data_IF_715398956591
#
_entry.id   IF_715398956591
#
_cell.length_a   1.000
_cell.length_b   1.000
_cell.length_c   1.000
_cell.angle_alpha   90.00
_cell.angle_beta   90.00
_cell.angle_gamma   90.00
#
_symmetry.space_group_name_H-M   'P 1'
#
loop_
_entity.id
_entity.type
_entity.pdbx_description
1 polymer ?
#
# COMPACT_ATOMS: atom_id res chain seq x y z
N UNK A 1 1.61 -6.63 23.02
CA UNK A 1 1.35 -7.92 22.44
C UNK A 1 0.11 -7.46 21.34
N UNK A 2 0.53 -8.39 20.49
CA UNK A 2 -0.20 -8.36 18.64
C UNK A 2 -0.82 -9.74 18.65
N UNK A 3 -2.11 -9.56 18.53
CA UNK A 3 -2.80 -11.27 17.93
C UNK A 3 -3.32 -11.22 16.66
N UNK A 4 -2.77 -12.59 16.18
CA UNK A 4 -3.06 -12.41 14.46
C UNK A 4 -4.33 -13.49 14.64
N UNK A 5 -5.16 -13.31 14.16
CA UNK A 5 -6.33 -14.31 13.71
C UNK A 5 -6.39 -14.59 12.00
N UNK A 6 -6.20 -15.44 11.38
CA UNK A 6 -6.49 -15.85 10.38
C UNK A 6 -7.78 -15.80 9.82
N UNK A 7 -8.08 -15.33 8.64
CA UNK A 7 -9.54 -15.73 8.21
C UNK A 7 -9.37 -16.94 6.58
N UNK A 8 -9.79 -17.49 6.75
CA UNK A 8 -9.59 -18.80 5.98
C UNK A 8 -11.49 -18.81 5.18
N UNK A 9 -10.91 -19.36 3.59
CA UNK A 9 -12.39 -19.66 2.49
C UNK A 9 -11.92 -21.07 1.89
N UNK A 10 -12.85 -21.99 2.15
CA UNK A 10 -12.66 -23.19 1.44
C UNK A 10 -13.65 -23.26 0.43
N UNK A 11 -13.64 -22.37 -0.11
CA UNK A 11 -14.59 -22.06 -1.85
C UNK A 11 -14.04 -20.23 -1.85
N UNK A 12 -12.91 -20.39 -2.12
CA UNK A 12 -12.44 -19.44 -2.96
C UNK A 12 -12.77 -19.25 -4.29
N UNK A 13 -13.02 -17.43 -4.74
CA UNK A 13 -13.34 -17.29 -6.10
C UNK A 13 -12.25 -17.62 -6.61
N UNK A 14 -12.35 -18.04 -8.20
CA UNK A 14 -11.05 -18.22 -8.74
C UNK A 14 -11.43 -16.88 -10.11
N UNK A 15 -10.47 -16.25 -9.54
CA UNK A 15 -10.29 -14.86 -10.29
C UNK A 15 -9.17 -15.14 -11.00
N UNK A 16 -8.78 -14.75 -11.73
CA UNK A 16 -7.68 -13.97 -12.42
C UNK A 16 -7.15 -12.64 -12.28
N UNK A 17 -6.84 -12.18 -11.36
CA UNK A 17 -6.30 -10.66 -10.87
C UNK A 17 -5.12 -10.80 -10.67
N UNK A 18 -4.29 -9.73 -11.94
CA UNK A 18 -3.22 -9.50 -11.24
C UNK A 18 -2.67 -8.23 -10.22
N UNK A 19 -2.39 -8.48 -9.38
CA UNK A 19 -1.51 -7.49 -8.23
C UNK A 19 -0.07 -6.81 -8.83
N UNK A 20 -0.13 -4.97 -8.88
CA UNK A 20 0.98 -4.85 -8.51
C UNK A 20 2.28 -4.99 -8.85
N UNK A 21 2.53 -5.67 -7.96
CA UNK A 21 4.01 -6.44 -7.92
C UNK A 21 4.41 -7.17 -9.19
N UNK A 22 3.69 -8.63 -9.12
CA UNK A 22 3.59 -8.76 -10.41
C UNK A 22 3.78 -8.66 -11.95
N UNK A 23 2.19 -7.54 -12.42
CA UNK A 23 2.56 -6.45 -12.86
C UNK A 23 4.09 -5.89 -13.21
N UNK A 24 4.29 -5.17 -12.29
CA UNK A 24 5.74 -4.40 -12.78
C UNK A 24 6.96 -5.35 -13.17
N UNK A 25 6.92 -6.68 -11.93
CA UNK A 25 8.10 -7.44 -12.04
C UNK A 25 7.77 -7.92 -13.74
N UNK A 26 6.80 -8.42 -14.12
CA UNK A 26 6.33 -9.09 -15.69
C UNK A 26 6.27 -7.86 -16.71
N UNK A 27 6.31 -6.60 -16.50
CA UNK A 27 6.57 -5.22 -17.48
C UNK A 27 5.14 -5.00 -18.01
N UNK A 28 4.00 -5.74 -17.43
CA UNK A 28 2.66 -4.99 -18.03
C UNK A 28 1.83 -3.93 -17.11
N UNK A 29 2.50 -3.35 -16.45
CA UNK A 29 2.16 -2.49 -15.53
C UNK A 29 3.16 -1.52 -15.64
N UNK A 30 2.26 -0.25 -16.05
CA UNK A 30 3.21 1.07 -15.87
C UNK A 30 2.30 2.32 -15.43
N UNK A 31 3.52 3.53 -14.85
CA UNK A 31 2.83 3.95 -14.17
C UNK A 31 3.79 5.23 -14.05
N UNK A 32 2.93 6.66 -14.09
CA UNK A 32 3.66 7.47 -14.62
C UNK A 32 2.63 8.81 -13.95
N UNK A 33 3.89 10.17 -14.20
CA UNK A 33 2.98 11.29 -13.83
C UNK A 33 1.92 11.31 -14.94
N UNK A 34 0.26 12.38 -14.85
CA UNK A 34 -0.20 12.98 -15.59
C UNK A 34 0.74 13.82 -16.74
N UNK A 35 0.38 14.34 -17.86
CA UNK A 35 0.80 15.33 -18.46
C UNK A 35 0.61 16.61 -17.87
N UNK A 36 -0.29 16.86 -17.09
CA UNK A 36 -0.70 18.14 -16.33
C UNK A 36 -0.35 17.47 -15.01
N UNK A 37 0.76 17.79 -14.41
CA UNK A 37 1.35 16.88 -13.05
C UNK A 37 0.37 17.36 -11.89
N UNK A 38 -0.52 16.98 -11.64
CA UNK A 38 -1.30 17.16 -10.50
C UNK A 38 -0.98 16.19 -9.19
N UNK A 39 -0.44 16.93 -7.95
CA UNK A 39 -0.11 16.12 -6.75
C UNK A 39 -0.88 14.78 -6.18
N UNK A 40 -2.47 15.30 -6.83
CA UNK A 40 -3.15 14.32 -6.13
C UNK A 40 -3.38 12.98 -7.51
N UNK A 41 -2.66 12.28 -8.52
CA UNK A 41 -2.97 11.32 -9.48
C UNK A 41 -1.55 11.49 -10.47
N UNK A 42 -2.12 10.09 -10.76
CA UNK A 42 -1.13 9.39 -11.35
C UNK A 42 -1.56 8.74 -12.72
N UNK A 43 -0.64 8.46 -13.63
CA UNK A 43 -1.34 7.57 -14.88
C UNK A 43 -1.17 6.08 -14.36
N UNK A 44 -2.04 5.36 -14.66
CA UNK A 44 -1.92 3.60 -14.44
C UNK A 44 -1.80 3.05 -16.01
N UNK A 45 -1.37 2.15 -16.70
CA UNK A 45 -1.73 1.47 -17.71
C UNK A 45 -1.32 0.34 -16.85
N UNK A 46 -2.64 -0.16 -17.25
CA UNK A 46 -2.68 -1.84 -17.43
C UNK A 46 -2.72 -2.96 -18.89
N UNK A 47 -1.37 -3.40 -18.81
CA UNK A 47 -1.18 -3.89 -20.32
C UNK A 47 -1.53 -5.37 -20.27
N UNK A 48 -2.10 -5.83 -19.40
CA UNK A 48 -2.45 -7.65 -19.16
C UNK A 48 -3.71 -7.40 -19.89
N UNK A 49 -3.82 -9.12 -20.20
CA UNK A 49 -5.06 -9.25 -20.49
C UNK A 49 -5.92 -9.74 -18.77
N UNK A 50 -6.08 -9.60 -18.12
CA UNK A 50 -6.33 -9.83 -16.80
C UNK A 50 -6.61 -8.00 -15.80
N UNK A 51 -7.55 -7.99 -15.20
CA UNK A 51 -7.51 -7.13 -14.28
C UNK A 51 -7.05 -6.76 -13.23
N UNK A 52 -6.02 -6.02 -13.01
CA UNK A 52 -5.29 -5.20 -12.13
C UNK A 52 -5.32 -4.85 -10.83
N UNK A 53 -5.43 -5.38 -9.78
CA UNK A 53 -5.51 -4.42 -8.73
C UNK A 53 -4.90 -3.66 -7.97
N UNK A 54 -4.65 -2.74 -7.49
CA UNK A 54 -4.49 -1.68 -6.51
C UNK A 54 -4.98 -1.63 -5.40
N UNK A 55 -4.35 -1.96 -4.31
CA UNK A 55 -4.55 -1.64 -3.09
C UNK A 55 -4.32 -0.70 -2.16
N UNK A 56 -5.61 -0.35 -0.94
CA UNK A 56 -5.57 1.29 -0.66
C UNK A 56 -4.06 1.64 0.05
N UNK A 57 -3.04 2.73 0.13
CA UNK A 57 -1.91 2.43 0.71
C UNK A 57 -1.11 1.84 -0.33
N UNK A 58 -0.95 1.16 -0.79
CA UNK A 58 -0.03 0.68 -1.96
C UNK A 58 1.13 1.56 -2.31
N UNK A 59 2.38 1.33 -2.06
CA UNK A 59 3.37 2.40 -2.26
C UNK A 59 3.84 2.17 -3.85
N UNK A 60 4.09 3.49 -4.20
CA UNK A 60 4.99 3.15 -5.80
C UNK A 60 5.95 4.13 -5.86
N UNK A 61 7.33 3.98 -5.76
CA UNK A 61 8.30 4.94 -5.44
C UNK A 61 8.67 5.15 -6.56
N UNK A 62 9.43 6.88 -6.95
CA UNK A 62 9.73 7.50 -7.76
C UNK A 62 9.20 8.64 -8.46
N UNK A 63 9.48 8.83 -9.64
CA UNK A 63 8.61 10.23 -9.98
C UNK A 63 9.45 11.84 -9.44
N UNK A 64 8.47 12.47 -9.21
CA UNK A 64 9.05 13.63 -8.45
C UNK A 64 8.90 13.57 -6.64
N UNK A 65 7.69 12.60 -6.20
CA UNK A 65 7.68 12.01 -5.38
C UNK A 65 7.19 10.58 -4.88
N UNK A 66 7.20 9.94 -3.98
CA UNK A 66 6.71 8.59 -3.95
C UNK A 66 5.28 9.02 -3.68
N UNK A 67 4.36 7.79 -3.74
CA UNK A 67 2.59 7.96 -3.51
C UNK A 67 2.22 6.93 -2.99
N UNK A 68 1.04 7.03 -2.59
CA UNK A 68 0.51 5.89 -1.80
C UNK A 68 -1.08 5.81 -2.72
N UNK A 69 -1.12 4.67 -3.19
CA UNK A 69 -2.34 4.63 -3.62
C UNK A 69 -3.70 4.62 -3.02
N UNK A 70 -4.97 5.61 -4.08
CA UNK A 70 -5.86 6.64 -2.47
C UNK A 70 -6.93 5.66 -2.13
N UNK A 71 -7.31 5.34 -2.98
CA UNK A 71 -8.31 3.76 -2.63
C UNK A 71 -8.29 2.50 -3.50
N UNK A 72 -8.27 1.19 -2.49
CA UNK A 72 -9.02 0.13 -3.55
C UNK A 72 -9.44 -0.13 -4.84
N UNK A 73 -8.82 -0.44 -5.61
CA UNK A 73 -9.36 -0.39 -7.42
C UNK A 73 -8.92 -1.09 -8.31
N UNK A 74 -9.81 -2.06 -9.40
CA UNK A 74 -9.55 -2.85 -10.08
C UNK A 74 -9.26 -1.96 -11.58
N UNK A 75 -8.39 -2.26 -12.10
CA UNK A 75 -8.00 -1.75 -13.56
C UNK A 75 -8.25 -2.23 -14.27
N UNK A 76 -9.00 -2.41 -15.54
CA UNK A 76 -9.34 -3.07 -16.08
C UNK A 76 -8.80 -3.61 -17.37
N UNK A 77 -8.29 -4.85 -17.89
CA UNK A 77 -7.27 -5.28 -18.80
C UNK A 77 -7.19 -4.22 -20.51
N UNK A 78 -5.83 -3.85 -20.60
CA UNK A 78 -5.79 -3.02 -21.82
C UNK A 78 -6.01 -1.49 -21.54
N UNK A 79 -6.21 -1.03 -20.33
CA UNK A 79 -6.62 0.09 -20.25
C UNK A 79 -5.17 0.91 -19.50
N UNK A 80 -5.51 2.24 -19.87
CA UNK A 80 -5.04 3.52 -19.37
C UNK A 80 -5.76 4.46 -18.03
N UNK A 81 -5.52 4.75 -17.55
CA UNK A 81 -6.44 5.88 -16.55
C UNK A 81 -5.82 6.66 -15.33
N UNK A 82 -5.85 7.84 -15.48
CA UNK A 82 -6.04 8.14 -13.92
C UNK A 82 -6.36 7.84 -12.86
N UNK A 83 -5.79 7.73 -11.68
CA UNK A 83 -6.11 7.28 -10.56
C UNK A 83 -5.63 8.54 -9.15
N UNK A 84 -6.25 8.12 -8.02
CA UNK A 84 -6.39 9.21 -7.18
C UNK A 84 -4.83 8.51 -5.96
N UNK A 85 -4.31 9.47 -6.05
CA UNK A 85 -2.89 9.23 -5.00
C UNK A 85 -3.19 10.25 -4.27
N UNK A 86 -1.82 9.67 -2.86
CA UNK A 86 -1.63 10.45 -1.84
C UNK A 86 0.45 10.54 -1.94
N UNK A 87 0.76 11.72 -1.74
CA UNK A 87 2.12 11.92 -1.56
C UNK A 87 2.41 11.08 -0.35
N UNK A 88 3.45 10.22 -0.66
CA UNK A 88 4.13 9.87 0.68
C UNK A 88 4.93 10.20 1.20
N UNK A 89 5.75 10.91 0.85
CA UNK A 89 7.40 11.72 0.81
C UNK A 89 7.14 13.17 0.51
N UNK A 90 6.83 14.14 1.49
CA UNK A 90 7.09 15.45 1.53
C UNK A 90 7.84 16.13 1.30
N UNK A 91 9.22 15.73 1.69
CA UNK A 91 10.10 16.88 1.42
C UNK A 91 10.85 16.62 0.44
N UNK A 92 10.23 16.19 -0.92
CA UNK A 92 11.26 16.08 -1.71
C UNK A 92 10.13 16.21 -3.20
N UNK A 93 10.43 17.31 -4.13
CA UNK A 93 9.95 17.51 -6.01
C UNK A 93 10.74 17.56 -6.62
N UNK A 94 11.81 16.56 -6.47
CA UNK A 94 12.88 16.54 -7.80
C UNK A 94 12.31 15.15 -8.34
N UNK A 95 12.66 15.23 -9.35
CA UNK A 95 12.26 13.80 -10.30
C UNK A 95 13.73 12.57 -10.04
N UNK A 96 13.45 11.61 -9.37
CA UNK A 96 14.14 10.95 -9.52
C UNK A 96 14.55 9.64 -10.07
N UNK A 97 13.53 8.94 -10.60
CA UNK A 97 13.58 8.12 -11.66
C UNK A 97 11.89 8.06 -12.29
N UNK A 98 11.68 6.77 -13.00
CA UNK A 98 10.15 6.27 -13.02
C UNK A 98 9.73 5.62 -11.88
N UNK A 99 8.51 5.68 -12.07
CA UNK A 99 7.90 5.15 -11.22
C UNK A 99 8.12 3.46 -10.94
N UNK A 100 8.77 2.48 -9.89
CA UNK A 100 8.82 1.34 -9.63
C UNK A 100 7.90 1.06 -8.14
N UNK A 101 7.53 -0.29 -8.33
CA UNK A 101 7.36 -0.84 -7.17
C UNK A 101 7.98 -0.84 -6.06
N UNK A 102 7.33 -0.68 -4.86
CA UNK A 102 7.59 -0.76 -3.30
C UNK A 102 7.00 -1.84 -3.13
N UNK A 103 7.93 -2.42 -1.89
CA UNK A 103 7.64 -3.41 -0.35
C UNK A 103 6.69 -2.76 0.70
N UNK A 104 6.82 -1.74 0.42
CA UNK A 104 5.78 -1.04 1.31
C UNK A 104 4.41 -0.43 1.69
N UNK A 105 3.53 -0.54 1.95
CA UNK A 105 2.36 0.26 1.85
C UNK A 105 2.08 1.35 3.52
N UNK A 106 1.44 1.69 3.43
CA UNK A 106 0.39 2.86 4.37
C UNK A 106 0.52 1.64 5.47
N UNK A 107 0.44 1.88 6.30
CA UNK A 107 0.00 1.25 8.19
C UNK A 107 -1.31 1.61 7.84
N UNK A 108 -2.29 1.03 9.10
CA UNK A 108 -3.69 0.71 9.04
C UNK A 108 -3.87 2.09 9.57
N UNK A 109 -3.36 2.44 10.39
CA UNK A 109 -3.73 3.85 10.86
C UNK A 109 -3.96 4.72 9.70
N UNK A 110 -2.48 5.58 9.17
CA UNK A 110 -2.64 6.12 7.82
C UNK A 110 -3.85 5.75 6.97
N UNK A 111 -3.79 4.43 6.83
CA UNK A 111 -4.91 3.75 5.64
C UNK A 111 -6.44 4.34 6.41
N UNK A 112 -6.50 4.25 7.91
CA UNK A 112 -8.02 4.72 8.50
C UNK A 112 -8.32 5.81 8.20
N UNK A 113 -7.75 7.30 8.36
CA UNK A 113 -7.07 8.02 9.03
C UNK A 113 -7.51 8.96 7.62
N UNK A 114 -6.99 8.33 5.88
CA UNK A 114 -7.07 8.52 4.76
C UNK A 114 -8.75 8.49 4.07
N UNK A 115 -9.30 6.91 4.93
CA UNK A 115 -10.16 6.89 4.63
C UNK A 115 -11.68 7.74 5.08
N UNK A 116 -11.21 7.92 6.13
CA UNK A 116 -12.42 8.84 6.84
C UNK A 116 -12.30 10.56 6.04
N UNK A 117 -11.26 10.44 6.10
CA UNK A 117 -12.02 11.90 5.05
C UNK A 117 -11.86 11.79 3.45
N UNK A 118 -12.17 10.34 3.17
CA UNK A 118 -12.02 10.42 1.94
C UNK A 118 -13.80 10.10 1.89
N UNK A 119 -14.31 9.64 2.37
CA UNK A 119 -15.74 9.66 3.02
C UNK A 119 -16.53 10.65 2.82
N UNK A 120 -16.01 12.08 3.27
CA UNK A 120 -16.37 13.19 3.43
C UNK A 120 -16.05 14.44 2.71
N UNK A 121 -14.75 14.32 1.73
CA UNK A 121 -14.13 15.30 1.06
C UNK A 121 -13.34 14.47 -0.43
N UNK A 122 -12.85 15.42 -1.21
CA UNK A 122 -12.26 14.53 -2.12
C UNK A 122 -11.11 14.17 -1.36
N UNK A 123 -10.23 12.99 -2.35
CA UNK A 123 -8.85 12.50 -1.84
C UNK A 123 -7.62 13.65 -1.47
N UNK A 124 -7.96 14.78 -2.42
CA UNK A 124 -7.21 16.13 -1.67
C UNK A 124 -6.96 16.19 -0.60
N UNK A 125 -7.93 16.44 -0.10
CA UNK A 125 -8.48 16.60 1.63
C UNK A 125 -7.68 16.01 2.55
N UNK A 126 -7.52 14.34 2.22
CA UNK A 126 -6.80 13.49 2.85
C UNK A 126 -5.52 13.93 3.01
N UNK A 127 -4.68 14.84 2.45
CA UNK A 127 -3.14 14.60 2.01
C UNK A 127 -2.35 14.79 3.00
N UNK A 128 -3.10 15.87 3.94
CA UNK A 128 -2.64 16.69 5.32
C UNK A 128 -2.53 15.33 6.75
N UNK A 129 -3.56 14.30 6.53
CA UNK A 129 -4.08 13.46 7.37
C UNK A 129 -3.03 11.92 7.42
N UNK A 130 -2.37 12.14 6.30
CA UNK A 130 -1.60 11.19 5.47
C UNK A 130 0.12 11.62 5.97
N UNK A 131 0.32 12.97 5.95
CA UNK A 131 1.36 13.64 6.13
C UNK A 131 1.41 13.52 7.98
N UNK A 132 0.58 13.68 8.77
CA UNK A 132 0.67 14.01 9.64
C UNK A 132 0.60 12.62 10.75
N UNK A 133 0.39 11.38 10.01
CA UNK A 133 0.13 10.11 10.28
C UNK A 133 1.34 9.53 10.16
N UNK A 134 2.31 10.22 9.01
CA UNK A 134 3.96 9.82 8.66
C UNK A 134 4.57 10.44 9.78
N UNK A 135 4.54 11.38 10.07
CA UNK A 135 5.08 12.27 11.37
C UNK A 135 5.04 11.37 12.46
N UNK A 136 3.53 11.58 13.35
CA UNK A 136 3.55 10.09 14.19
C UNK A 136 3.93 9.22 13.92
N UNK A 137 4.13 8.22 13.11
CA UNK A 137 4.68 7.01 12.89
C UNK A 137 6.57 7.48 13.16
N UNK A 138 7.18 8.66 12.49
CA UNK A 138 8.55 8.28 12.86
C UNK A 138 8.93 8.91 14.03
N UNK A 139 8.01 9.69 14.95
CA UNK A 139 7.95 9.81 16.40
C UNK A 139 7.44 8.90 17.23
N UNK A 140 6.94 7.97 17.05
CA UNK A 140 6.35 6.23 17.59
C UNK A 140 7.86 5.30 17.39
N UNK A 141 8.57 5.73 16.07
CA UNK A 141 9.63 4.61 16.01
C UNK A 141 10.99 5.13 16.02
N UNK A 142 10.68 6.30 16.67
CA UNK A 142 12.09 7.09 16.66
C UNK A 142 12.76 7.15 15.16
N UNK A 143 12.80 7.20 14.19
CA UNK A 143 12.90 7.29 12.50
C UNK A 143 13.04 8.61 12.19
N UNK A 144 14.03 9.21 11.98
CA UNK A 144 14.30 10.01 11.09
C UNK A 144 14.38 9.81 9.67
N UNK A 145 13.62 10.91 8.83
CA UNK A 145 13.31 10.75 7.58
C UNK A 145 13.69 11.86 6.85
N UNK A 146 14.67 12.73 6.04
CA UNK A 146 15.44 13.88 5.43
C UNK A 146 13.99 14.37 4.47
N UNK A 147 13.52 13.58 4.23
CA UNK A 147 12.32 13.99 3.11
C UNK A 147 10.74 13.69 3.83
N UNK A 148 10.70 13.24 4.96
CA UNK A 148 9.86 12.99 5.83
C UNK A 148 9.04 11.62 4.90
N UNK A 149 9.52 10.61 4.19
CA UNK A 149 9.32 9.60 3.20
C UNK A 149 9.02 8.48 4.42
N UNK A 150 7.87 7.54 3.73
CA UNK A 150 7.37 7.11 4.32
C UNK A 150 7.99 5.50 4.49
N UNK A 151 8.50 5.06 3.88
CA UNK A 151 8.96 3.65 3.32
C UNK A 151 10.40 4.21 4.55
N UNK A 152 11.25 4.91 4.65
CA UNK A 152 12.39 5.60 5.44
C UNK A 152 12.25 5.48 7.26
N UNK A 153 10.63 5.09 7.60
CA UNK A 153 10.20 4.18 8.93
C UNK A 153 10.62 2.82 9.10
N UNK A 154 9.96 2.11 7.68
CA UNK A 154 10.29 0.95 7.70
C UNK A 154 11.66 0.44 7.14
N UNK A 155 12.62 0.76 6.59
CA UNK A 155 13.75 0.04 6.05
C UNK A 155 14.61 0.34 7.27
N UNK A 156 14.18 1.26 8.15
CA UNK A 156 15.62 0.92 9.38
C UNK A 156 15.29 0.17 10.22
N UNK A 157 13.94 -0.69 10.47
CA UNK A 157 13.54 -1.58 11.40
C UNK A 157 13.51 -3.30 10.37
N UNK A 158 13.77 -3.16 8.73
CA UNK A 158 13.52 -4.19 7.80
C UNK A 158 14.08 -5.14 8.77
N UNK A 159 14.93 -5.83 9.17
CA UNK A 159 15.72 -6.87 9.70
C UNK A 159 15.15 -7.33 11.12
N UNK A 160 14.58 -6.66 11.74
CA UNK A 160 14.14 -6.46 12.84
C UNK A 160 12.43 -7.40 12.66
N UNK A 161 12.05 -6.47 11.74
CA UNK A 161 10.45 -6.82 10.95
C UNK A 161 10.71 -8.11 10.25
N UNK A 162 11.43 -8.24 9.63
CA UNK A 162 11.51 -9.82 9.19
C UNK A 162 11.96 -11.24 9.63
N UNK A 163 12.32 -10.77 11.11
CA UNK A 163 12.94 -11.90 11.94
C UNK A 163 11.22 -12.01 13.04
N UNK A 164 10.25 -11.07 13.13
CA UNK A 164 9.17 -10.85 13.35
C UNK A 164 8.36 -11.67 12.59
N UNK A 165 8.21 -11.58 10.92
CA UNK A 165 7.28 -12.58 10.28
C UNK A 165 7.78 -13.64 10.34
N UNK A 166 8.72 -13.98 10.35
CA UNK A 166 9.26 -15.44 10.26
C UNK A 166 8.00 -16.55 11.20
N UNK A 167 7.66 -16.04 12.63
CA UNK A 167 6.48 -16.27 13.93
C UNK A 167 5.49 -16.36 12.83
N UNK A 168 4.84 -15.76 11.88
CA UNK A 168 3.66 -15.84 11.67
C UNK A 168 3.82 -16.60 9.84
N UNK A 169 3.31 -17.54 9.59
CA UNK A 169 2.81 -18.70 8.98
C UNK A 169 1.76 -18.58 7.91
N UNK A 170 1.54 -18.09 6.61
CA UNK A 170 0.37 -18.19 6.09
C UNK A 170 -0.32 -20.03 5.94
N UNK A 171 -1.35 -19.60 6.49
CA UNK A 171 -2.42 -21.10 6.34
C UNK A 171 -2.91 -21.25 4.96
N UNK A 172 -3.03 -22.52 4.71
CA UNK A 172 -3.51 -23.20 3.35
C UNK A 172 -5.32 -22.03 3.16
N UNK A 173 -5.57 -22.02 2.33
CA UNK A 173 -6.70 -21.08 2.17
C UNK A 173 -7.19 -19.64 2.77
N UNK A 174 -6.24 -19.19 3.50
CA UNK A 174 -6.19 -17.91 4.02
C UNK A 174 -6.38 -16.81 3.09
N UNK A 175 -7.32 -16.28 3.02
CA UNK A 175 -8.01 -15.25 2.28
C UNK A 175 -7.78 -13.30 3.15
N UNK A 176 -7.24 -13.68 4.29
CA UNK A 176 -7.21 -12.62 5.18
C UNK A 176 -6.40 -13.09 6.86
N UNK A 177 -6.68 -11.02 7.29
CA UNK A 177 -6.04 -11.57 8.56
C UNK A 177 -6.85 -10.30 9.50
N UNK A 178 -7.32 -10.80 10.56
CA UNK A 178 -7.58 -9.86 12.17
C UNK A 178 -6.16 -9.36 12.72
N UNK A 179 -5.77 -8.30 13.13
CA UNK A 179 -4.58 -8.10 13.62
C UNK A 179 -4.96 -6.51 14.65
N UNK A 180 -4.76 -7.24 15.79
CA UNK A 180 -5.15 -6.72 17.09
C UNK A 180 -3.39 -5.98 17.69
N UNK A 181 -3.54 -4.84 17.63
CA UNK A 181 -2.50 -4.50 18.67
C UNK A 181 -2.99 -3.35 19.88
N UNK A 182 -2.66 -4.36 21.74
CA UNK A 182 -3.79 -3.04 22.40
C UNK A 182 -5.25 -3.03 22.10
N UNK A 183 -5.36 -1.79 21.65
CA UNK A 183 -6.91 -1.74 21.43
C UNK A 183 -7.13 -0.83 19.99
N UNK A 184 -6.66 -1.42 19.51
CA UNK A 184 -6.83 -1.39 17.77
C UNK A 184 -6.79 -2.88 17.23
N UNK A 185 -7.95 -2.72 16.31
CA UNK A 185 -7.99 -4.14 15.30
C UNK A 185 -8.08 -3.58 13.90
N UNK A 186 -7.20 -4.41 13.10
CA UNK A 186 -7.10 -3.99 11.52
C UNK A 186 -8.05 -5.17 11.60
N UNK A 187 -8.56 -5.35 10.08
CA UNK A 187 -9.03 -6.11 8.92
C UNK A 187 -8.73 -6.02 7.89
N UNK A 188 -7.88 -6.67 7.14
CA UNK A 188 -7.60 -7.17 5.53
C UNK A 188 -8.15 -8.31 5.00
N UNK A 189 -8.85 -8.10 4.24
CA UNK A 189 -9.48 -9.19 3.47
C UNK A 189 -9.41 -9.17 1.98
N UNK A 190 -8.76 -10.75 0.94
CA UNK A 190 -8.63 -10.59 -0.55
C UNK A 190 -9.73 -11.40 -1.15
N UNK A 191 -9.86 -11.30 -1.94
CA UNK A 191 -10.69 -12.28 -2.91
C UNK A 191 -10.37 -13.67 -2.96
N UNK A 192 -8.65 -14.11 -2.93
CA UNK A 192 -8.53 -15.77 -2.73
C UNK A 192 -7.17 -15.01 -2.24
N UNK A 193 -7.06 -16.79 -1.79
CA UNK A 193 -5.39 -16.69 -1.26
C UNK A 193 -3.97 -16.40 -1.70
N UNK A 194 -3.96 -16.60 -3.01
CA UNK A 194 -2.65 -16.02 -4.21
C UNK A 194 -3.14 -14.39 -3.76
N UNK A 195 -3.05 -13.26 -3.77
CA UNK A 195 -3.84 -12.02 -3.72
C UNK A 195 -3.20 -11.73 -1.97
N UNK A 196 -4.42 -12.47 -1.04
CA UNK A 196 -3.85 -12.66 -0.10
C UNK A 196 -2.33 -12.37 0.41
N UNK A 197 -1.79 -13.54 -0.12
CA UNK A 197 0.21 -14.17 -0.01
C UNK A 197 0.75 -12.71 -0.73
N UNK A 198 0.26 -12.48 -1.62
CA UNK A 198 1.27 -11.09 -2.05
C UNK A 198 1.28 -9.94 -1.16
N UNK A 199 0.18 -9.76 -0.51
CA UNK A 199 0.18 -8.74 0.27
C UNK A 199 0.25 -8.80 1.97
N UNK A 200 0.38 -10.02 2.50
CA UNK A 200 0.43 -10.65 3.73
C UNK A 200 1.38 -9.48 4.22
N UNK A 201 2.81 -9.92 3.87
CA UNK A 201 4.11 -9.59 4.44
C UNK A 201 4.04 -7.82 4.79
N UNK A 202 3.64 -7.40 3.70
CA UNK A 202 3.48 -5.81 3.84
C UNK A 202 2.32 -5.29 4.96
N UNK A 203 1.23 -5.86 4.99
CA UNK A 203 -0.29 -5.96 6.11
C UNK A 203 0.71 -6.24 7.16
N UNK A 204 1.16 -7.35 7.52
CA UNK A 204 1.82 -7.17 8.70
C UNK A 204 2.83 -6.61 9.69
N UNK A 205 3.72 -5.99 8.46
CA UNK A 205 5.01 -5.53 8.42
C UNK A 205 3.99 -3.80 9.01
N UNK A 206 3.43 -3.64 8.24
CA UNK A 206 2.71 -2.75 8.52
C UNK A 206 1.54 -2.25 9.56
N UNK A 207 1.36 -3.57 10.67
CA UNK A 207 0.37 -3.58 11.65
C UNK A 207 0.87 -3.09 12.94
N UNK A 208 1.99 -2.85 13.15
CA UNK A 208 2.42 -2.26 14.43
C UNK A 208 2.90 -1.12 14.74
N UNK A 209 2.39 -0.14 13.69
CA UNK A 209 2.72 1.48 13.61
C UNK A 209 1.27 1.94 14.29
#
# INVERSE_FOLDING_TARGET
NITIVPILNDSPLKLDILDLTTGFKMGLVEVSECEQSTVGTIMVKNNATSPLLLVDGEEVAGAKQNRIIGQSMLIPPNTSIPIPVNCSEQGRWNYKSEFKHSNYMANSETRCRKAEYNMDNSIRASQGAVWDSIEDLQVKRNSFSKTSALRDNYEKIEKTNDDYLKHFGIYENQVGVIARLENKVGLDVFANHSLYEQYSDCLLYTSDA
#
